data_IF_267932660389
#
_entry.id   IF_267932660389
#
_cell.length_a   1.000
_cell.length_b   1.000
_cell.length_c   1.000
_cell.angle_alpha   90.00
_cell.angle_beta   90.00
_cell.angle_gamma   90.00
#
_symmetry.space_group_name_H-M   'P 1'
#
loop_
_entity.id
_entity.type
_entity.pdbx_description
1 polymer ?
#
# COMPACT_ATOMS: atom_id res chain seq x y z
N UNK A 1 12.01 11.61 14.38
CA UNK A 1 12.61 10.17 13.54
C UNK A 1 13.14 9.23 14.25
N UNK A 2 12.97 8.14 14.28
CA UNK A 2 13.69 7.13 15.56
C UNK A 2 14.39 5.75 14.76
N UNK A 3 15.37 5.52 15.09
CA UNK A 3 16.27 4.39 14.92
C UNK A 3 15.74 3.18 15.24
N UNK A 4 15.47 2.39 14.30
CA UNK A 4 14.97 1.16 14.62
C UNK A 4 16.13 -0.36 14.59
N UNK A 5 16.01 -0.97 15.69
CA UNK A 5 17.39 -2.00 15.94
C UNK A 5 16.49 -3.06 15.11
N UNK A 6 17.63 -3.54 14.18
CA UNK A 6 17.05 -4.87 13.21
C UNK A 6 16.37 -6.07 13.70
N UNK A 7 14.72 -6.48 13.42
CA UNK A 7 14.01 -7.17 14.13
C UNK A 7 12.82 -6.67 14.85
N UNK A 8 12.83 -4.95 15.34
CA UNK A 8 12.27 -4.35 16.16
C UNK A 8 10.39 -4.60 15.39
N UNK A 9 9.36 -5.35 15.75
CA UNK A 9 8.25 -5.03 14.74
C UNK A 9 7.58 -3.88 14.75
N UNK A 10 6.77 -3.70 13.84
CA UNK A 10 6.43 -2.59 13.88
C UNK A 10 5.38 -2.16 14.97
N UNK A 11 4.55 -2.75 15.74
CA UNK A 11 4.25 -2.33 16.93
C UNK A 11 5.25 -1.92 17.91
N UNK A 12 6.42 -2.51 17.77
CA UNK A 12 7.09 -2.01 19.30
C UNK A 12 7.88 -0.79 18.22
N UNK A 13 8.17 -0.01 17.27
CA UNK A 13 8.33 0.92 16.98
C UNK A 13 7.29 2.07 17.02
N UNK A 14 6.30 1.56 16.85
CA UNK A 14 5.19 2.61 17.31
C UNK A 14 4.84 2.92 18.96
N UNK A 15 5.10 2.30 19.78
CA UNK A 15 4.72 2.30 20.69
C UNK A 15 6.39 2.62 21.70
N UNK A 16 7.21 2.43 21.32
CA UNK A 16 8.49 2.56 21.85
C UNK A 16 8.96 4.30 21.13
N UNK A 17 8.90 4.20 19.89
CA UNK A 17 9.66 5.19 19.50
C UNK A 17 8.49 6.45 19.08
N UNK A 18 7.63 5.97 18.85
CA UNK A 18 6.03 7.19 18.31
C UNK A 18 4.84 7.41 19.59
N UNK A 19 5.46 6.77 20.81
CA UNK A 19 4.90 7.40 22.03
C UNK A 19 3.30 6.76 22.05
N UNK A 20 3.43 5.16 20.93
CA UNK A 20 1.87 4.47 21.05
C UNK A 20 1.35 5.68 20.61
N UNK A 21 -0.76 4.86 20.36
CA UNK A 21 -1.27 5.47 19.77
C UNK A 21 -2.53 5.98 20.65
N UNK A 22 -3.15 6.95 20.22
CA UNK A 22 -4.62 6.83 20.91
C UNK A 22 -5.92 5.99 20.95
N UNK A 23 -5.79 5.88 19.83
CA UNK A 23 -7.30 4.86 19.26
C UNK A 23 -6.43 3.46 18.57
N UNK A 24 -7.53 2.22 18.85
CA UNK A 24 -6.99 1.51 17.98
C UNK A 24 -6.06 1.69 16.20
N UNK A 25 -5.52 0.70 16.11
CA UNK A 25 -4.97 0.68 14.53
C UNK A 25 -5.45 -0.08 13.53
N UNK A 26 -5.84 0.54 12.56
CA UNK A 26 -6.52 -0.04 11.46
C UNK A 26 -5.76 -0.76 10.25
N UNK A 27 -4.60 -0.14 9.94
CA UNK A 27 -3.83 -0.49 9.24
C UNK A 27 -2.44 0.38 9.11
N UNK A 28 -1.52 0.27 8.28
CA UNK A 28 0.05 0.60 8.74
C UNK A 28 0.18 0.91 7.40
N UNK A 29 0.62 1.59 6.42
CA UNK A 29 1.31 1.81 5.42
C UNK A 29 2.98 1.45 5.38
N UNK A 30 3.54 0.24 5.02
CA UNK A 30 4.78 0.64 5.31
C UNK A 30 6.11 0.66 4.24
N UNK A 31 7.33 1.41 4.25
CA UNK A 31 7.65 1.91 2.84
C UNK A 31 7.24 3.25 1.83
N UNK A 32 6.39 3.66 2.46
CA UNK A 32 5.61 4.79 2.32
C UNK A 32 4.45 4.50 0.95
N UNK A 33 3.89 5.31 0.00
CA UNK A 33 3.32 5.62 -1.01
C UNK A 33 3.20 4.60 -2.09
N UNK A 34 4.41 3.67 -2.28
CA UNK A 34 4.32 2.18 -3.18
C UNK A 34 4.84 1.11 -2.38
N UNK A 35 4.81 1.22 -1.27
CA UNK A 35 5.11 0.42 0.13
C UNK A 35 4.16 -0.98 0.07
N UNK A 36 3.74 -1.49 1.52
CA UNK A 36 2.74 -2.71 1.67
C UNK A 36 1.53 -1.75 3.11
N UNK A 37 0.72 -2.26 2.47
CA UNK A 37 -0.52 -2.13 3.52
C UNK A 37 -0.61 -3.19 4.95
N UNK A 38 -0.05 -3.77 5.59
CA UNK A 38 -0.42 -4.30 6.73
C UNK A 38 -2.08 -4.37 7.53
N UNK A 39 -2.38 -5.34 7.81
CA UNK A 39 -3.50 -4.97 8.87
C UNK A 39 -2.98 -5.07 10.51
N UNK A 40 -4.03 -4.70 11.42
CA UNK A 40 -3.11 -4.37 12.76
C UNK A 40 -3.14 -6.20 13.04
N UNK A 41 -3.27 -7.49 12.35
CA UNK A 41 -2.81 -9.01 12.83
C UNK A 41 -1.19 -8.83 12.71
N UNK A 42 -0.97 -7.45 11.37
CA UNK A 42 0.48 -8.35 10.48
C UNK A 42 1.59 -7.10 11.05
N UNK A 43 1.44 -6.07 12.55
CA UNK A 43 2.15 -5.50 13.22
C UNK A 43 3.08 -6.04 13.83
N UNK A 44 2.90 -7.80 14.57
CA UNK A 44 4.12 -8.18 14.87
C UNK A 44 4.93 -8.66 14.25
N UNK A 45 4.79 -8.38 12.55
CA UNK A 45 6.21 -8.73 11.86
C UNK A 45 7.12 -8.24 12.04
N UNK A 46 8.64 -8.54 12.36
CA UNK A 46 9.47 -8.31 12.87
C UNK A 46 9.82 -7.37 11.31
N UNK A 47 10.02 -6.33 11.75
CA UNK A 47 10.71 -5.11 10.80
C UNK A 47 11.89 -5.65 9.76
N UNK A 48 11.95 -5.78 8.76
CA UNK A 48 12.78 -6.35 7.53
C UNK A 48 12.23 -6.70 6.19
N UNK A 49 13.36 -6.50 4.97
CA UNK A 49 12.72 -7.09 3.99
C UNK A 49 12.06 -8.51 3.93
N UNK A 50 12.83 -9.59 4.96
CA UNK A 50 12.63 -10.68 4.53
C UNK A 50 11.24 -11.20 5.12
N UNK A 51 10.42 -10.11 6.13
CA UNK A 51 9.38 -10.36 6.91
C UNK A 51 8.28 -9.31 6.07
N UNK A 52 8.66 -8.17 5.77
CA UNK A 52 7.69 -7.03 5.38
C UNK A 52 8.24 -6.72 4.04
N UNK A 53 8.58 -7.42 3.01
CA UNK A 53 8.84 -7.14 1.36
C UNK A 53 8.35 -5.49 1.08
N UNK A 54 9.02 -5.27 0.92
CA UNK A 54 8.52 -3.42 0.29
C UNK A 54 8.64 -2.12 1.39
N UNK A 55 9.86 -2.58 2.01
CA UNK A 55 9.86 -1.81 3.76
C UNK A 55 10.70 -0.40 2.69
N UNK A 56 10.94 -0.15 1.52
CA UNK A 56 11.44 1.05 0.69
C UNK A 56 12.59 1.82 1.66
N UNK A 57 12.37 3.16 2.33
CA UNK A 57 13.01 3.87 3.27
C UNK A 57 12.91 3.88 4.49
N UNK A 58 12.20 3.05 4.70
CA UNK A 58 11.85 2.91 6.61
C UNK A 58 10.46 3.77 6.67
N UNK A 59 9.88 3.92 6.23
CA UNK A 59 9.00 4.86 6.52
C UNK A 59 7.49 4.13 6.99
N UNK A 60 7.00 4.42 8.22
CA UNK A 60 5.92 3.99 9.01
C UNK A 60 4.72 4.95 9.08
N UNK A 61 3.67 4.97 8.37
CA UNK A 61 2.06 5.41 8.39
C UNK A 61 1.44 4.60 9.33
N UNK A 62 0.81 4.98 10.59
CA UNK A 62 0.03 3.88 10.96
C UNK A 62 -1.38 4.94 10.84
N UNK A 63 -2.52 4.34 10.85
CA UNK A 63 -3.84 5.16 10.08
C UNK A 63 -4.61 4.39 11.40
N UNK A 64 -5.62 5.27 12.29
CA UNK A 64 -6.45 4.76 13.06
C UNK A 64 -7.52 3.99 12.78
N UNK A 65 -8.63 3.24 13.50
CA UNK A 65 -9.42 2.80 13.16
C UNK A 65 -10.53 3.62 12.42
N UNK A 66 -10.75 4.83 12.95
CA UNK A 66 -11.55 5.80 12.14
C UNK A 66 -11.09 6.18 10.78
N UNK A 67 -9.94 5.55 10.16
CA UNK A 67 -10.15 5.73 8.31
C UNK A 67 -10.87 4.73 7.41
N UNK A 68 -11.24 5.56 6.99
CA UNK A 68 -11.67 5.25 5.92
C UNK A 68 -10.97 4.52 5.00
N UNK A 69 -10.94 3.18 4.38
CA UNK A 69 -9.73 3.30 2.96
C UNK A 69 -9.78 3.39 1.86
N UNK A 70 -11.51 3.81 1.98
CA UNK A 70 -11.53 4.34 0.11
C UNK A 70 -10.77 5.17 -0.37
N UNK A 71 -10.57 6.49 0.24
CA UNK A 71 -9.72 7.45 0.46
C UNK A 71 -7.89 6.99 -0.63
N UNK A 72 -7.40 5.65 0.57
CA UNK A 72 -5.81 5.38 0.52
C UNK A 72 -6.15 4.19 -0.35
N UNK A 73 -7.10 3.58 -1.06
CA UNK A 73 -6.84 3.16 -2.97
C UNK A 73 -6.96 3.78 -3.35
N UNK A 74 -7.54 5.17 -3.75
CA UNK A 74 -7.55 6.63 -4.98
C UNK A 74 -6.22 6.72 -5.11
N UNK A 75 -5.42 7.25 -4.16
CA UNK A 75 -4.31 7.95 -3.62
C UNK A 75 -3.20 7.33 -4.83
N UNK A 76 -2.68 6.28 -4.39
CA UNK A 76 -1.85 5.43 -5.49
C UNK A 76 -2.39 5.47 -6.81
N UNK A 77 -3.69 5.59 -7.05
CA UNK A 77 -4.09 5.32 -8.92
C UNK A 77 -4.63 6.78 -9.35
N UNK A 78 -3.97 7.89 -8.26
CA UNK A 78 -4.06 9.35 -9.00
C UNK A 78 -2.71 9.71 -8.76
N UNK A 79 -1.61 9.18 -7.89
CA UNK A 79 0.31 9.67 -7.94
C UNK A 79 0.32 8.89 -9.25
N UNK A 80 -0.34 7.51 -10.10
CA UNK A 80 0.41 6.58 -10.88
C UNK A 80 -0.15 7.82 -11.79
N UNK A 81 -1.39 7.72 -12.41
CA UNK A 81 -2.01 8.79 -13.76
C UNK A 81 -1.11 10.17 -13.38
N UNK A 82 -0.68 10.93 -12.51
CA UNK A 82 0.13 12.18 -12.66
C UNK A 82 1.11 11.59 -12.89
N UNK A 83 2.19 11.10 -12.99
CA UNK A 83 3.53 10.54 -13.21
C UNK A 83 3.94 9.71 -13.25
N UNK A 84 3.31 9.09 -14.61
CA UNK A 84 3.78 8.03 -15.28
C UNK A 84 4.29 8.65 -16.64
N UNK A 85 5.59 8.18 -16.93
CA UNK A 85 6.57 8.53 -18.20
C UNK A 85 5.87 8.54 -19.52
N UNK A 86 4.82 7.44 -19.25
CA UNK A 86 4.41 6.37 -20.73
C UNK A 86 5.46 5.70 -21.53
N UNK A 87 6.50 5.60 -20.83
CA UNK A 87 7.19 4.64 -21.90
C UNK A 87 6.96 3.37 -21.74
N UNK A 88 5.81 2.60 -21.21
CA UNK A 88 5.81 1.03 -21.48
C UNK A 88 4.28 1.00 -21.23
N UNK A 89 3.48 0.11 -22.28
CA UNK A 89 2.63 0.18 -22.64
C UNK A 89 1.60 -0.57 -21.35
N UNK A 90 1.93 -1.18 -20.21
CA UNK A 90 1.21 -1.19 -19.24
C UNK A 90 1.27 -0.74 -18.17
N UNK A 91 2.04 0.53 -18.14
CA UNK A 91 1.81 1.93 -17.19
C UNK A 91 1.15 2.59 -17.86
N UNK A 92 1.42 3.22 -19.53
CA UNK A 92 0.61 3.87 -19.57
C UNK A 92 -0.75 3.69 -19.99
N UNK A 93 -1.50 3.00 -20.38
CA UNK A 93 -2.81 2.15 -20.80
C UNK A 93 -3.60 1.73 -18.95
N UNK A 94 -2.69 1.41 -17.98
CA UNK A 94 -2.88 1.29 -17.14
C UNK A 94 -3.00 2.34 -16.61
N UNK A 95 -2.70 3.69 -16.30
CA UNK A 95 -2.63 4.83 -15.82
C UNK A 95 -4.48 5.49 -16.44
N UNK A 96 -4.83 4.90 -17.52
CA UNK A 96 -6.03 5.22 -18.06
C UNK A 96 -7.22 4.55 -17.81
N UNK A 97 -6.89 3.12 -17.42
CA UNK A 97 -7.67 2.49 -17.43
C UNK A 97 -8.18 2.33 -15.40
N UNK A 98 -6.99 2.12 -14.74
CA UNK A 98 -7.74 2.51 -13.29
C UNK A 98 -8.34 3.00 -12.87
N UNK A 99 -8.39 4.43 -13.18
CA UNK A 99 -9.65 5.22 -12.32
C UNK A 99 -10.92 4.76 -13.34
N UNK A 100 -11.36 4.08 -14.08
CA UNK A 100 -12.52 3.79 -14.41
C UNK A 100 -12.90 2.25 -13.93
N UNK A 101 -12.23 1.51 -13.37
CA UNK A 101 -12.42 0.20 -12.87
C UNK A 101 -13.56 0.41 -11.60
N UNK A 102 -14.85 -0.26 -12.05
CA UNK A 102 -15.57 -0.61 -11.08
C UNK A 102 -15.68 -1.66 -10.34
N UNK A 103 -15.09 -2.58 -10.78
CA UNK A 103 -14.78 -4.09 -10.27
C UNK A 103 -13.43 -4.52 -9.76
N UNK A 104 -13.24 -5.32 -8.91
CA UNK A 104 -12.41 -5.41 -7.76
C UNK A 104 -11.58 -6.61 -8.58
N UNK A 105 -11.91 -7.04 -9.17
CA UNK A 105 -11.73 -8.12 -10.16
C UNK A 105 -10.30 -8.01 -11.11
N UNK A 106 -11.16 -7.21 -11.94
CA UNK A 106 -10.59 -6.41 -12.98
C UNK A 106 -9.53 -5.43 -12.75
N UNK A 107 -9.90 -5.11 -11.45
CA UNK A 107 -8.90 -3.82 -11.01
C UNK A 107 -7.35 -4.78 -11.13
N UNK A 108 -7.78 -5.59 -9.99
CA UNK A 108 -6.76 -6.67 -9.19
C UNK A 108 -5.89 -7.50 -10.80
N UNK A 109 -6.57 -8.21 -11.51
CA UNK A 109 -6.17 -8.29 -12.72
C UNK A 109 -4.92 -7.23 -13.45
N UNK A 110 -5.27 -6.25 -13.59
CA UNK A 110 -4.69 -4.92 -14.00
C UNK A 110 -3.58 -4.63 -13.60
N UNK A 111 -3.53 -4.53 -11.81
CA UNK A 111 -2.62 -4.03 -11.19
C UNK A 111 -1.43 -5.18 -10.98
N UNK A 112 -1.38 -6.95 -11.50
CA UNK A 112 -0.78 -7.89 -11.36
C UNK A 112 -0.29 -7.65 -12.75
N UNK A 113 -0.94 -7.20 -14.04
CA UNK A 113 -0.24 -7.19 -14.84
C UNK A 113 0.70 -6.26 -15.27
N UNK A 114 0.38 -5.08 -14.45
CA UNK A 114 1.54 -3.56 -14.46
C UNK A 114 2.68 -4.40 -13.77
N UNK A 115 2.05 -4.99 -12.58
CA UNK A 115 3.58 -5.50 -11.69
C UNK A 115 4.91 -6.24 -12.16
N UNK A 116 3.97 -7.18 -13.17
CA UNK A 116 4.61 -7.69 -14.12
C UNK A 116 5.81 -7.36 -15.44
N UNK A 117 4.62 -6.62 -16.22
CA UNK A 117 4.90 -5.76 -17.35
C UNK A 117 5.38 -4.70 -17.21
N UNK A 118 6.04 -3.64 -16.27
CA UNK A 118 6.49 -2.26 -16.17
C UNK A 118 7.58 -2.13 -16.39
N UNK A 119 8.60 -1.30 -16.71
CA UNK A 119 9.74 -1.53 -17.09
C UNK A 119 10.45 -1.00 -15.97
N UNK A 120 10.24 -0.31 -14.84
CA UNK A 120 10.81 0.34 -13.56
C UNK A 120 10.20 0.44 -12.47
N UNK A 121 11.12 0.56 -11.48
CA UNK A 121 9.98 0.51 -10.16
C UNK A 121 9.21 1.20 -9.53
N UNK A 122 8.94 2.51 -10.12
CA UNK A 122 7.79 2.92 -10.11
C UNK A 122 6.68 2.19 -10.72
N UNK A 123 6.26 1.84 -12.08
CA UNK A 123 5.27 1.09 -12.56
C UNK A 123 5.22 -0.42 -11.87
N UNK A 124 5.90 -0.85 -11.39
CA UNK A 124 6.09 -2.10 -10.42
C UNK A 124 5.40 -2.19 -9.20
N UNK A 125 5.82 -1.20 -8.48
CA UNK A 125 5.62 -0.79 -7.11
C UNK A 125 4.02 0.22 -6.98
N UNK A 126 3.75 0.39 -7.78
CA UNK A 126 2.64 1.50 -7.35
C UNK A 126 1.18 0.49 -7.26
N UNK A 127 1.03 -0.62 -7.92
CA UNK A 127 0.31 -1.62 -7.84
C UNK A 127 0.05 -2.31 -6.44
N UNK A 128 1.43 -2.26 -5.61
CA UNK A 128 1.02 -2.82 -4.28
C UNK A 128 0.61 -2.59 -3.34
N UNK A 129 0.14 -1.25 -3.14
CA UNK A 129 -0.79 -0.54 -1.73
C UNK A 129 -2.02 -0.66 -1.97
N UNK A 130 -2.58 -0.80 -3.33
CA UNK A 130 -3.84 -1.20 -4.19
C UNK A 130 -4.38 -2.70 -3.76
N UNK A 131 -2.98 -2.98 -4.15
CA UNK A 131 -3.39 -5.16 -4.06
C UNK A 131 -3.57 -5.25 -2.78
N UNK A 132 -3.06 -4.63 -1.30
CA UNK A 132 -2.82 -5.06 -0.36
C UNK A 132 -4.14 -4.48 0.53
N UNK A 133 -4.93 -3.40 0.05
CA UNK A 133 -6.02 -2.62 -0.08
C UNK A 133 -7.13 -3.75 -0.19
N UNK A 134 -7.19 -4.24 -1.82
CA UNK A 134 -7.94 -5.25 -2.23
C UNK A 134 -8.48 -6.38 -1.33
N UNK A 135 -6.86 -6.79 -0.92
CA UNK A 135 -7.08 -8.10 0.26
C UNK A 135 -7.51 -7.66 1.20
N UNK A 136 -7.47 -6.68 2.17
CA UNK A 136 -7.64 -6.49 3.15
C UNK A 136 -9.06 -5.75 3.50
N UNK A 137 -9.37 -4.91 2.68
CA UNK A 137 -10.75 -3.76 2.75
C UNK A 137 -11.48 -3.98 1.10
N UNK A 138 -11.38 -5.07 1.03
CA UNK A 138 -12.51 -5.53 -1.17
C UNK A 138 -14.00 -4.92 -0.70
N UNK A 139 -14.39 -4.90 0.53
CA UNK A 139 -15.68 -4.81 0.88
C UNK A 139 -16.29 -3.30 0.99
N UNK A 140 -14.66 -2.58 1.16
CA UNK A 140 -15.25 -1.09 1.79
C UNK A 140 -14.80 -0.21 0.35
N UNK A 141 -13.76 -0.96 -0.32
CA UNK A 141 -13.43 -0.59 -1.32
C UNK A 141 -14.57 -0.40 -2.70
N UNK A 142 -15.42 -1.70 -3.03
CA UNK A 142 -16.33 -2.01 -4.12
C UNK A 142 -17.57 -2.76 -2.97
N UNK A 143 -18.14 -1.78 -2.11
CA UNK A 143 -19.05 -2.12 -1.30
C UNK A 143 -20.76 -2.47 -2.69
N UNK A 144 -21.05 -3.85 -2.51
CA UNK A 144 -21.97 -4.35 -3.23
C UNK A 144 -23.22 -3.20 -3.43
N UNK A 145 -23.71 -2.74 -4.40
CA UNK A 145 -24.96 -2.11 -4.31
C UNK A 145 -25.83 -2.83 -4.30
#
# INVERSE_FOLDING_TARGET
MVEALRGMTAGQIIDEGAGGLRTGVRMVLVGGPRGRVLNADELDLPAGPEHVPGMGYGSLMVLSEDVTPAPLGRAPVSVHRGRSCGACTACRVGALLMPKMVDSEALTTLMEHMSSAARCGFGRETPRPVLDLLRLYQGELFPHK
#
